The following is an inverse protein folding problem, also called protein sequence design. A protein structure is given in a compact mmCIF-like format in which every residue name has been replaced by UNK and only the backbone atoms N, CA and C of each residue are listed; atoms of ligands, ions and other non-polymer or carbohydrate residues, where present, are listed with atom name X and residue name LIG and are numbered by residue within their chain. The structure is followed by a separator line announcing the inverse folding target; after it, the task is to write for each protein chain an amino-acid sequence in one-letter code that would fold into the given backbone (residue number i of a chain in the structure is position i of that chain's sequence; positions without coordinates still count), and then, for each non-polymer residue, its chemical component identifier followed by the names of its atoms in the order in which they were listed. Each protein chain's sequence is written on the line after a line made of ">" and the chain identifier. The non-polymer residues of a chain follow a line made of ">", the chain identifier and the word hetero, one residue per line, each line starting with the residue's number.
data_IF_441635560915
#
_entry.id   IF_441635560915
#
_cell.length_a   1.000
_cell.length_b   1.000
_cell.length_c   1.000
_cell.angle_alpha   90.00
_cell.angle_beta   90.00
_cell.angle_gamma   90.00
#
_symmetry.space_group_name_H-M   'P 1'
#
loop_
_entity.id
_entity.type
_entity.pdbx_description
1 polymer ?
#
# COMPACT_ATOMS: atom_id res chain seq x y z
N UNK A 1 5.50 12.25 18.45
CA UNK A 1 7.03 11.75 18.88
C UNK A 1 6.81 11.51 20.50
N UNK A 2 7.35 10.43 21.10
CA UNK A 2 7.68 10.83 22.60
C UNK A 2 9.23 11.10 22.88
N UNK A 3 9.37 11.69 23.87
CA UNK A 3 11.01 12.20 24.83
C UNK A 3 10.27 11.53 26.10
N UNK A 4 11.28 10.50 26.47
CA UNK A 4 10.83 10.18 28.00
C UNK A 4 9.92 9.99 28.54
N UNK A 5 9.18 9.34 27.08
CA UNK A 5 7.61 8.73 27.48
C UNK A 5 6.35 10.37 27.66
N UNK A 6 6.96 11.41 27.73
CA UNK A 6 5.93 12.69 26.94
C UNK A 6 6.18 12.68 25.67
N UNK A 7 4.59 12.61 25.04
CA UNK A 7 4.17 12.94 23.68
C UNK A 7 4.70 14.68 23.66
N UNK A 8 5.25 14.51 22.11
CA UNK A 8 5.48 15.96 21.68
C UNK A 8 5.06 15.88 20.50
N UNK A 9 3.72 16.51 19.78
CA UNK A 9 3.36 17.28 18.61
C UNK A 9 4.26 17.86 17.67
N UNK A 10 4.19 17.37 16.84
CA UNK A 10 5.19 17.64 15.63
C UNK A 10 4.20 17.88 14.03
N UNK A 11 2.41 18.04 14.47
CA UNK A 11 1.77 18.25 13.59
C UNK A 11 1.31 19.46 13.17
N UNK A 12 0.66 20.43 12.56
CA UNK A 12 0.49 21.32 12.54
C UNK A 12 -0.86 21.72 13.48
N UNK A 13 -1.05 21.06 14.35
CA UNK A 13 -1.90 21.26 15.22
C UNK A 13 -1.42 21.54 16.85
N UNK A 14 -0.29 21.33 16.15
CA UNK A 14 1.04 21.67 17.75
C UNK A 14 1.83 23.70 16.97
N UNK A 15 1.49 23.91 15.64
CA UNK A 15 1.51 25.38 15.67
C UNK A 15 0.37 26.37 15.56
N UNK A 16 0.64 27.59 15.96
CA UNK A 16 -0.44 28.25 15.36
C UNK A 16 -1.26 28.26 13.95
N UNK A 17 -2.53 28.34 14.00
CA UNK A 17 -2.71 28.27 12.78
C UNK A 17 -2.35 29.16 11.23
N UNK A 18 -2.22 28.20 10.37
CA UNK A 18 -1.64 28.28 9.44
C UNK A 18 0.12 28.46 9.80
N UNK A 19 0.70 27.99 10.30
CA UNK A 19 1.81 27.87 10.08
C UNK A 19 2.26 26.02 10.71
N UNK A 20 3.69 25.74 10.48
CA UNK A 20 4.03 24.92 10.98
C UNK A 20 5.42 24.44 11.70
N UNK A 21 5.65 23.83 12.98
CA UNK A 21 6.97 23.72 13.45
C UNK A 21 8.31 23.26 12.32
N UNK A 22 7.76 22.49 11.00
CA UNK A 22 8.91 22.47 10.63
C UNK A 22 9.28 24.18 9.55
N UNK A 23 10.85 23.51 9.62
CA UNK A 23 11.39 24.91 8.55
C UNK A 23 12.33 23.91 7.66
N UNK A 24 11.63 24.24 6.43
CA UNK A 24 12.40 23.84 5.49
C UNK A 24 13.76 24.93 5.01
N UNK A 25 15.07 23.86 5.13
CA UNK A 25 16.37 24.47 5.26
C UNK A 25 16.92 24.00 3.59
N UNK A 26 16.43 23.17 3.69
CA UNK A 26 17.17 22.94 2.03
C UNK A 26 15.90 22.26 0.93
N UNK A 27 15.38 22.26 -0.20
CA UNK A 27 14.65 21.19 -0.76
C UNK A 27 15.13 19.39 -0.27
N UNK A 28 13.26 19.44 0.26
CA UNK A 28 13.88 17.49 0.67
C UNK A 28 14.02 17.73 2.39
N UNK A 29 14.81 18.80 2.89
CA UNK A 29 15.13 19.04 4.16
C UNK A 29 14.35 19.94 5.36
N UNK A 30 13.48 18.90 6.16
CA UNK A 30 12.80 19.76 6.91
C UNK A 30 13.56 19.52 8.69
N UNK A 31 13.16 20.88 9.72
CA UNK A 31 14.05 20.66 11.12
C UNK A 31 13.00 21.20 11.52
N UNK A 32 12.65 20.83 12.69
CA UNK A 32 11.85 21.00 13.88
C UNK A 32 12.64 20.58 14.99
N UNK A 33 12.84 21.95 16.01
CA UNK A 33 13.08 21.97 17.08
C UNK A 33 12.38 22.43 18.57
N UNK A 34 12.57 21.76 19.53
CA UNK A 34 11.98 20.93 20.65
C UNK A 34 12.54 22.19 22.08
N UNK A 35 11.79 22.83 22.27
CA UNK A 35 12.34 23.64 23.60
C UNK A 35 11.30 23.04 25.04
N UNK A 36 12.04 23.20 26.01
CA UNK A 36 11.33 22.96 27.26
C UNK A 36 10.36 24.24 27.43
N UNK A 37 10.02 24.09 28.75
CA UNK A 37 9.08 25.30 29.46
C UNK A 37 9.91 26.19 29.82
N UNK A 38 11.51 26.45 29.72
CA UNK A 38 12.31 27.41 29.83
C UNK A 38 13.00 28.44 28.94
N UNK A 39 11.91 27.76 27.25
CA UNK A 39 12.34 28.38 25.99
C UNK A 39 13.67 27.92 25.95
N UNK A 40 14.74 26.77 26.29
CA UNK A 40 15.72 26.19 25.81
C UNK A 40 15.25 25.12 25.13
N UNK A 41 16.00 24.87 23.90
CA UNK A 41 16.03 23.46 22.86
C UNK A 41 16.78 22.36 23.25
N UNK A 42 15.90 21.24 23.64
CA UNK A 42 15.79 20.07 24.43
C UNK A 42 16.65 19.11 23.03
N UNK A 43 15.94 19.36 21.59
CA UNK A 43 15.84 18.25 21.00
C UNK A 43 16.12 18.84 19.41
N UNK A 44 16.21 18.18 18.68
CA UNK A 44 16.30 18.46 17.19
C UNK A 44 16.13 17.34 16.60
N UNK A 45 14.86 17.63 15.25
CA UNK A 45 14.34 16.54 14.44
C UNK A 45 14.52 16.93 13.42
N UNK A 46 15.72 16.15 12.80
CA UNK A 46 15.87 15.95 11.08
C UNK A 46 15.09 15.29 10.47
N UNK A 47 14.36 15.93 9.25
CA UNK A 47 14.11 15.11 8.36
C UNK A 47 14.58 15.50 6.86
N UNK A 48 15.00 14.67 5.70
CA UNK A 48 15.57 14.51 5.08
C UNK A 48 14.63 13.48 3.93
N UNK A 49 14.14 14.01 2.54
CA UNK A 49 13.34 13.09 1.61
C UNK A 49 14.58 13.30 0.11
N UNK A 50 14.86 12.01 -0.58
CA UNK A 50 15.87 12.48 -1.61
C UNK A 50 15.27 11.06 -2.33
N UNK A 51 14.85 11.84 -3.64
CA UNK A 51 14.33 10.99 -5.08
C UNK A 51 15.35 11.24 -5.61
N UNK A 52 15.67 10.14 -6.46
CA UNK A 52 17.07 9.90 -7.47
C UNK A 52 16.27 10.22 -8.67
N UNK A 53 16.75 10.83 -9.77
CA UNK A 53 15.93 10.79 -11.33
C UNK A 53 15.30 9.62 -11.52
N UNK A 54 14.66 9.65 -12.46
CA UNK A 54 13.71 7.99 -13.07
C UNK A 54 13.40 6.77 -11.67
N UNK A 55 13.68 7.20 -10.60
CA UNK A 55 13.15 6.31 -9.36
C UNK A 55 11.75 6.58 -9.03
N UNK A 56 11.02 5.81 -8.45
CA UNK A 56 9.81 5.73 -7.83
C UNK A 56 10.13 5.84 -6.00
N UNK A 57 11.78 5.57 -5.85
CA UNK A 57 11.67 5.11 -4.35
C UNK A 57 12.42 6.10 -3.70
N UNK A 58 11.52 6.93 -2.42
CA UNK A 58 11.84 8.01 -1.94
C UNK A 58 12.24 7.41 -0.72
N UNK A 59 13.68 8.07 -0.70
CA UNK A 59 14.37 7.52 0.68
C UNK A 59 14.40 8.99 1.57
N UNK A 60 13.71 8.31 2.67
CA UNK A 60 13.39 9.32 4.19
C UNK A 60 14.43 9.06 5.41
N UNK A 61 15.25 9.94 5.42
CA UNK A 61 15.95 10.01 7.03
C UNK A 61 15.62 10.87 7.65
N UNK A 62 15.18 10.36 8.86
CA UNK A 62 14.87 11.11 10.34
C UNK A 62 15.52 10.75 11.45
N UNK A 63 16.04 11.72 11.98
CA UNK A 63 17.56 12.45 12.57
C UNK A 63 16.98 13.26 13.48
N UNK A 64 17.22 12.24 15.29
CA UNK A 64 17.13 13.17 16.34
C UNK A 64 18.34 14.03 17.11
N UNK A 65 18.82 14.78 17.19
CA UNK A 65 19.68 15.12 17.80
C UNK A 65 19.15 15.91 19.17
N UNK A 66 20.22 15.04 19.95
CA UNK A 66 19.48 15.57 21.73
C UNK A 66 20.69 16.67 21.87
N UNK A 67 20.54 17.76 22.32
CA UNK A 67 20.72 19.36 22.77
C UNK A 67 21.09 19.28 24.21
N UNK A 68 21.15 19.05 25.15
CA UNK A 68 21.06 18.50 26.33
C UNK A 68 22.60 17.60 26.65
N UNK A 69 22.76 17.97 28.28
CA UNK A 69 23.91 17.05 28.63
C UNK A 69 23.16 15.97 29.47
N UNK A 70 22.22 15.26 29.06
CA UNK A 70 21.77 14.17 29.33
C UNK A 70 20.98 13.33 28.46
N UNK A 71 21.51 11.71 28.34
CA UNK A 71 20.83 11.01 27.20
C UNK A 71 19.40 11.17 28.03
N UNK A 72 18.85 11.08 26.51
CA UNK A 72 17.10 10.73 26.30
C UNK A 72 16.70 9.60 25.86
N UNK A 73 15.52 9.00 26.07
CA UNK A 73 15.34 7.94 25.49
C UNK A 73 14.06 8.82 23.89
N UNK A 74 14.15 8.68 22.67
CA UNK A 74 12.32 9.19 22.09
C UNK A 74 12.28 8.24 21.10
N UNK A 75 10.89 8.25 20.46
CA UNK A 75 9.99 7.49 19.87
C UNK A 75 9.49 8.19 18.85
N UNK A 76 10.28 7.67 17.47
CA UNK A 76 9.26 8.60 16.36
C UNK A 76 8.19 8.01 16.00
N UNK A 77 6.92 8.75 15.87
CA UNK A 77 5.75 8.21 15.00
C UNK A 77 5.76 9.46 13.87
N UNK A 78 5.75 8.79 12.87
CA UNK A 78 5.41 8.87 11.73
C UNK A 78 4.22 8.39 10.78
N UNK A 79 3.72 9.96 9.99
CA UNK A 79 2.60 9.69 9.58
C UNK A 79 3.32 8.84 7.89
N UNK A 80 2.70 7.32 7.38
CA UNK A 80 3.33 6.90 6.30
C UNK A 80 1.95 6.01 5.76
N UNK A 81 2.12 5.55 4.33
CA UNK A 81 1.11 5.82 3.39
C UNK A 81 -0.16 6.16 3.30
N UNK A 82 -0.63 7.06 3.10
CA UNK A 82 -1.94 7.69 3.11
C UNK A 82 -3.11 7.15 2.28
N UNK A 83 -4.14 6.95 2.21
CA UNK A 83 -5.66 6.99 1.33
C UNK A 83 -5.65 7.17 0.20
N UNK A 84 -5.19 6.32 -1.05
CA UNK A 84 -5.51 7.11 -2.02
C UNK A 84 -6.15 7.64 -2.36
N UNK A 85 -5.79 8.67 -4.24
CA UNK A 85 -7.69 9.17 -4.08
C UNK A 85 -9.06 8.02 -4.75
N UNK A 86 -9.61 7.74 -4.05
CA UNK A 86 -10.95 6.97 -4.39
C UNK A 86 -11.07 7.14 -6.29
N UNK A 87 -10.72 6.16 -6.96
CA UNK A 87 -11.35 5.97 -8.81
C UNK A 87 -12.90 6.22 -8.83
N UNK A 88 -13.02 6.91 -9.99
CA UNK A 88 -14.34 7.38 -10.60
C UNK A 88 -15.24 6.20 -10.64
N UNK A 89 -14.38 5.15 -11.59
CA UNK A 89 -15.11 4.26 -11.80
C UNK A 89 -15.41 2.77 -10.79
N UNK A 90 -16.41 2.61 -10.50
CA UNK A 90 -17.18 1.81 -9.08
C UNK A 90 -16.99 0.53 -10.04
N UNK A 91 -16.69 -0.17 -10.98
CA UNK A 91 -16.33 -1.39 -11.23
C UNK A 91 -15.43 -2.30 -10.48
N UNK A 92 -16.28 -3.56 -9.72
CA UNK A 92 -16.06 -4.06 -9.12
C UNK A 92 -15.78 -3.27 -7.04
N UNK A 93 -16.23 -2.24 -6.93
CA UNK A 93 -16.07 -1.87 -6.03
C UNK A 93 -14.86 -1.21 -5.85
N UNK A 94 -14.71 -0.61 -4.11
CA UNK A 94 -13.34 -0.02 -3.36
C UNK A 94 -11.90 -1.54 -3.58
N UNK A 95 -11.15 -0.58 -4.42
CA UNK A 95 -10.05 -1.24 -5.02
C UNK A 95 -9.07 -0.88 -3.87
N UNK A 96 -8.73 -0.20 -3.22
CA UNK A 96 -7.92 0.41 -2.01
C UNK A 96 -7.75 -0.27 -0.98
N UNK A 97 -6.47 -0.95 -0.82
CA UNK A 97 -6.14 -1.59 0.19
C UNK A 97 -4.87 -1.23 1.39
N UNK A 98 -5.00 -1.73 2.70
CA UNK A 98 -3.80 -1.67 2.80
C UNK A 98 -3.20 -2.76 3.04
N UNK A 99 -1.94 -3.26 2.91
CA UNK A 99 -0.98 -4.49 2.80
C UNK A 99 0.23 -4.85 3.34
N UNK A 100 0.91 -6.18 4.04
CA UNK A 100 2.13 -5.71 4.56
C UNK A 100 2.64 -7.05 4.19
N UNK A 101 3.63 -6.93 4.07
CA UNK A 101 4.73 -7.93 3.41
C UNK A 101 5.47 -8.77 4.74
N UNK A 102 5.32 -9.99 4.91
CA UNK A 102 6.10 -10.90 6.14
C UNK A 102 6.59 -11.55 5.80
N UNK A 103 7.78 -11.93 6.45
CA UNK A 103 8.70 -13.31 6.70
C UNK A 103 7.26 -14.37 7.91
N UNK A 104 7.23 -15.65 7.24
CA UNK A 104 7.48 -16.44 8.33
C UNK A 104 7.96 -17.01 9.15
N UNK A 105 7.41 -17.92 10.55
CA UNK A 105 8.46 -18.03 10.88
C UNK A 105 9.82 -18.74 10.77
N UNK A 106 10.60 -19.33 11.62
CA UNK A 106 11.57 -19.85 10.96
C UNK A 106 11.69 -21.27 11.08
N UNK A 107 10.25 -21.79 11.95
CA UNK A 107 9.95 -23.06 11.76
C UNK A 107 9.63 -23.43 10.38
N UNK A 108 8.70 -22.48 9.63
CA UNK A 108 8.17 -22.57 8.37
C UNK A 108 8.84 -22.47 7.26
N UNK A 109 9.73 -21.10 7.29
CA UNK A 109 10.84 -20.59 6.36
C UNK A 109 11.99 -20.72 7.59
N UNK A 110 13.10 -21.95 7.25
CA UNK A 110 14.26 -21.51 7.78
C UNK A 110 15.07 -20.86 7.38
N UNK A 111 15.40 -20.42 5.60
CA UNK A 111 15.89 -19.75 5.23
C UNK A 111 15.77 -18.41 5.65
N UNK A 112 14.45 -17.64 5.83
CA UNK A 112 13.90 -16.44 5.60
C UNK A 112 13.82 -15.24 4.53
N UNK A 113 14.27 -16.54 3.48
CA UNK A 113 13.81 -16.10 2.43
C UNK A 113 12.57 -15.69 1.39
N UNK A 114 11.66 -16.23 1.70
CA UNK A 114 10.41 -16.02 1.22
C UNK A 114 9.76 -15.13 1.65
N UNK A 115 9.31 -13.79 1.16
CA UNK A 115 8.47 -12.82 1.23
C UNK A 115 7.17 -13.10 1.20
N UNK A 116 6.02 -13.11 1.76
CA UNK A 116 4.62 -12.96 1.10
C UNK A 116 3.70 -12.32 1.89
N UNK A 117 2.15 -11.35 1.33
CA UNK A 117 1.87 -10.50 1.48
C UNK A 117 0.76 -11.42 1.42
N UNK A 118 0.07 -12.09 1.19
CA UNK A 118 -1.14 -13.23 1.07
C UNK A 118 -2.30 -13.01 1.99
N UNK A 119 -1.59 -13.51 3.48
CA UNK A 119 -2.40 -13.38 4.77
C UNK A 119 -3.25 -11.83 4.74
N UNK A 120 -2.47 -10.91 4.67
CA UNK A 120 -2.51 -9.14 4.79
C UNK A 120 -3.29 -8.58 3.57
N UNK A 121 -4.27 -8.91 2.92
CA UNK A 121 -4.91 -8.33 1.57
C UNK A 121 -6.07 -7.95 2.52
N UNK A 122 -5.55 -6.53 3.16
CA UNK A 122 -6.72 -6.35 4.09
C UNK A 122 -7.60 -5.22 3.02
N UNK A 123 -9.11 -5.29 2.86
CA UNK A 123 -9.73 -4.20 2.00
C UNK A 123 -10.03 -2.92 3.11
N UNK A 124 -9.79 -1.99 2.46
CA UNK A 124 -10.13 -0.37 3.39
C UNK A 124 -10.70 -0.02 3.74
N UNK A 125 -12.33 -0.83 3.53
CA UNK A 125 -13.25 -0.65 4.92
C UNK A 125 -13.29 -1.62 5.62
N UNK A 126 -12.21 -2.80 5.73
CA UNK A 126 -12.03 -3.84 6.94
C UNK A 126 -11.28 -2.91 7.93
N UNK A 127 -10.19 -1.74 7.61
CA UNK A 127 -9.53 -1.77 8.31
C UNK A 127 -9.80 0.16 9.15
N UNK A 128 -10.89 0.24 8.73
CA UNK A 128 -11.98 0.85 9.74
C UNK A 128 -12.41 0.50 10.98
N UNK A 129 -12.35 -1.01 10.84
CA UNK A 129 -13.31 -1.30 11.95
C UNK A 129 -14.88 -1.08 12.11
N UNK A 130 -15.78 -1.71 13.05
CA UNK A 130 -16.74 -1.97 13.47
C UNK A 130 -17.35 -0.21 13.46
N UNK A 131 -18.51 0.56 12.75
CA UNK A 131 -18.66 1.70 12.96
C UNK A 131 -19.54 1.99 14.02
N UNK A 132 -18.98 2.54 15.20
CA UNK A 132 -19.87 2.87 16.50
C UNK A 132 -21.27 3.64 16.18
N UNK A 133 -22.44 2.45 16.13
CA UNK A 133 -23.75 2.98 15.77
C UNK A 133 -24.35 4.47 16.87
N UNK A 134 -24.10 4.27 17.63
CA UNK A 134 -24.05 5.75 18.85
C UNK A 134 -24.18 7.00 18.51
N UNK A 135 -22.48 7.23 17.99
CA UNK A 135 -21.54 8.33 17.73
C UNK A 135 -21.56 8.21 15.99
N UNK A 136 -22.14 7.02 15.27
CA UNK A 136 -21.93 7.28 14.02
C UNK A 136 -20.83 7.33 13.16
N UNK A 137 -19.84 6.79 14.17
CA UNK A 137 -18.05 7.31 13.47
C UNK A 137 -17.26 6.00 13.60
N UNK A 138 -16.20 5.98 13.45
CA UNK A 138 -14.92 4.94 13.62
C UNK A 138 -14.46 5.63 14.70
N UNK A 139 -13.78 4.17 15.11
CA UNK A 139 -12.52 4.60 16.00
C UNK A 139 -11.68 5.76 15.04
N UNK A 140 -11.06 6.23 15.77
CA UNK A 140 -10.27 7.27 15.55
C UNK A 140 -8.67 6.66 15.22
N UNK A 141 -8.02 6.00 16.02
CA UNK A 141 -6.70 4.99 16.06
C UNK A 141 -7.21 3.46 16.17
N UNK A 142 -6.73 2.74 15.33
CA UNK A 142 -6.88 1.27 15.65
C UNK A 142 -4.78 0.71 15.34
N UNK A 143 -4.84 -0.28 16.15
CA UNK A 143 -3.63 -0.78 16.02
C UNK A 143 -3.83 -2.09 14.37
N UNK A 144 -3.11 -2.22 13.67
CA UNK A 144 -2.91 -2.87 12.34
C UNK A 144 -2.20 -4.26 12.38
N UNK A 145 -0.82 -3.76 12.96
CA UNK A 145 0.23 -4.56 13.08
C UNK A 145 1.13 -4.04 14.47
N UNK A 146 1.67 -5.14 15.32
CA UNK A 146 0.87 -6.31 15.45
C UNK A 146 -0.28 -6.94 15.29
N UNK A 147 -0.82 -7.52 15.08
CA UNK A 147 -2.39 -8.26 15.88
C UNK A 147 -1.85 -9.29 16.23
N UNK A 148 -2.61 -9.89 17.49
CA UNK A 148 -2.79 -11.50 17.80
C UNK A 148 -2.41 -12.63 17.07
N UNK A 149 -3.19 -12.63 16.28
CA UNK A 149 -3.14 -13.59 14.94
C UNK A 149 -1.40 -13.28 14.29
N UNK A 150 -0.91 -12.13 14.04
CA UNK A 150 0.51 -12.24 13.89
C UNK A 150 1.09 -12.46 14.69
N UNK A 151 1.17 -11.75 16.09
CA UNK A 151 2.23 -12.51 17.08
C UNK A 151 2.27 -13.61 17.41
N UNK A 152 0.44 -14.66 17.19
CA UNK A 152 0.56 -16.42 17.19
C UNK A 152 1.37 -16.98 16.05
N UNK A 153 1.47 -16.62 14.79
CA UNK A 153 1.87 -17.03 13.72
C UNK A 153 3.56 -16.42 13.80
N UNK A 154 4.03 -15.81 14.32
CA UNK A 154 5.46 -15.05 14.67
C UNK A 154 5.98 -14.89 13.65
N UNK A 155 4.99 -14.11 12.75
CA UNK A 155 5.04 -12.89 11.17
C UNK A 155 5.83 -12.03 11.75
N UNK A 156 6.63 -11.47 10.93
CA UNK A 156 7.99 -10.90 10.85
C UNK A 156 7.80 -9.76 10.02
N UNK A 157 7.88 -7.98 9.94
CA UNK A 157 7.38 -7.41 9.32
C UNK A 157 8.66 -7.15 8.20
N UNK A 158 7.77 -6.82 6.77
CA UNK A 158 9.39 -6.64 5.86
C UNK A 158 9.09 -5.18 5.27
N UNK A 159 7.99 -5.20 4.99
CA UNK A 159 7.08 -4.01 4.24
C UNK A 159 5.85 -3.40 4.67
N UNK A 160 5.19 -2.51 4.34
CA UNK A 160 3.98 -1.84 4.97
C UNK A 160 3.66 -0.85 3.67
N UNK A 161 1.89 -0.88 3.09
CA UNK A 161 1.59 -0.20 2.35
C UNK A 161 0.35 0.11 2.11
N UNK A 162 0.12 0.85 1.46
CA UNK A 162 -1.19 1.37 0.62
C UNK A 162 -1.78 0.70 -0.67
N UNK A 163 -2.28 0.64 -1.49
CA UNK A 163 -2.43 -0.23 -2.72
C UNK A 163 -4.19 0.07 -3.20
N UNK A 164 -3.74 0.49 -4.42
CA UNK A 164 -5.17 1.19 -5.45
C UNK A 164 -5.46 0.17 -6.56
N UNK A 165 -5.77 0.58 -7.62
CA UNK A 165 -5.86 -0.56 -8.75
C UNK A 165 -4.78 -0.40 -9.35
N UNK A 166 -3.90 1.05 -9.59
CA UNK A 166 -3.01 0.84 -10.62
C UNK A 166 -1.31 1.31 -9.50
N UNK A 167 -1.52 1.98 -8.53
CA UNK A 167 -0.66 2.53 -7.82
C UNK A 167 -0.37 2.01 -6.41
N UNK A 168 0.72 1.84 -5.72
CA UNK A 168 1.15 1.43 -4.69
C UNK A 168 2.18 2.73 -3.80
N UNK A 169 1.95 2.59 -2.72
CA UNK A 169 3.10 3.27 -1.64
C UNK A 169 3.25 2.18 -0.90
N UNK A 170 4.23 2.19 -0.39
CA UNK A 170 5.54 1.04 0.15
C UNK A 170 6.24 1.26 1.07
N UNK A 171 6.42 1.21 2.27
CA UNK A 171 7.31 1.45 2.71
C UNK A 171 7.89 0.74 3.65
N UNK A 172 9.39 0.97 3.84
CA UNK A 172 10.07 -0.17 4.14
C UNK A 172 11.43 0.14 4.44
N UNK A 173 12.25 -1.16 5.33
CA UNK A 173 13.79 -0.64 5.49
C UNK A 173 14.79 0.11 4.70
N UNK A 174 15.33 0.61 4.97
CA UNK A 174 16.72 1.00 3.88
C UNK A 174 17.14 -0.39 3.48
N UNK A 175 17.77 -0.45 2.44
CA UNK A 175 18.37 -2.01 1.83
C UNK A 175 20.16 -1.60 1.24
N UNK A 176 21.29 -2.46 2.38
CA UNK A 176 22.22 -2.18 1.61
C UNK A 176 22.42 -2.20 -0.14
N UNK A 177 23.49 -1.58 -0.72
CA UNK A 177 23.83 -1.60 -1.55
C UNK A 177 23.72 -2.34 -2.67
N UNK A 178 22.86 -2.52 -3.60
CA UNK A 178 22.12 -3.50 -4.69
C UNK A 178 23.77 -4.44 -5.16
N UNK A 179 25.06 -3.95 -5.21
CA UNK A 179 25.89 -4.90 -5.76
C UNK A 179 26.64 -6.05 -4.97
N UNK A 180 25.91 -5.92 -3.77
CA UNK A 180 25.96 -6.91 -2.44
C UNK A 180 24.84 -8.07 -2.70
N UNK A 181 24.05 -8.20 -3.60
CA UNK A 181 22.64 -8.72 -3.32
C UNK A 181 22.77 -10.11 -4.25
N UNK A 182 22.84 -11.27 -4.25
CA UNK A 182 22.53 -12.47 -4.91
C UNK A 182 21.38 -13.05 -5.06
N UNK A 183 20.72 -12.05 -5.94
CA UNK A 183 19.23 -12.26 -6.22
C UNK A 183 18.39 -11.85 -5.16
N UNK A 184 17.02 -12.19 -5.58
CA UNK A 184 15.87 -11.80 -4.94
C UNK A 184 15.76 -12.75 -3.19
N UNK A 185 16.35 -13.74 -3.95
CA UNK A 185 15.82 -15.04 -2.70
C UNK A 185 17.59 -15.32 -1.62
N UNK A 186 18.47 -13.98 -1.87
CA UNK A 186 19.76 -13.74 -1.23
C UNK A 186 19.18 -14.09 0.70
N UNK A 187 20.17 -15.24 1.43
CA UNK A 187 19.43 -15.98 2.45
C UNK A 187 20.62 -14.76 3.58
N UNK A 188 21.76 -13.98 2.80
CA UNK A 188 22.51 -13.34 3.84
C UNK A 188 21.65 -11.67 4.58
N UNK A 189 20.63 -11.48 3.20
CA UNK A 189 19.76 -10.34 3.63
C UNK A 189 19.47 -10.56 4.76
N UNK A 190 18.94 -9.48 5.92
CA UNK A 190 18.07 -9.27 6.46
C UNK A 190 17.24 -8.35 6.10
N UNK A 191 15.71 -9.14 5.76
CA UNK A 191 14.62 -8.02 5.44
C UNK A 191 13.82 -7.88 6.07
N UNK A 192 13.93 -8.24 7.78
CA UNK A 192 13.05 -7.25 8.93
C UNK A 192 13.09 -5.96 8.95
N UNK A 193 11.89 -5.53 9.27
CA UNK A 193 12.09 -4.01 9.56
C UNK A 193 11.68 -4.18 10.84
N UNK A 194 12.64 -4.28 11.60
CA UNK A 194 12.55 -4.22 12.89
C UNK A 194 12.68 -2.74 13.62
N UNK A 195 12.88 -1.51 12.64
CA UNK A 195 13.02 -0.41 13.33
C UNK A 195 11.28 0.09 14.01
N UNK A 196 10.19 -0.70 13.14
CA UNK A 196 8.75 -0.49 13.34
C UNK A 196 8.42 -1.61 14.51
N UNK A 197 8.02 -0.64 15.73
CA UNK A 197 7.10 -1.57 16.87
C UNK A 197 5.82 -1.42 16.21
N UNK A 198 4.98 -0.89 15.86
CA UNK A 198 3.35 -0.66 15.84
C UNK A 198 3.39 -0.27 14.24
N UNK A 199 2.09 -0.92 13.71
CA UNK A 199 1.43 0.53 13.08
C UNK A 199 0.07 0.27 13.21
N UNK A 200 -0.26 1.53 13.24
CA UNK A 200 -1.85 1.96 13.43
C UNK A 200 -2.37 2.96 12.39
N UNK A 201 -3.41 2.39 11.92
CA UNK A 201 -4.85 3.02 11.72
C UNK A 201 -5.17 4.07 12.14
N UNK A 202 -4.60 5.19 11.50
CA UNK A 202 -5.31 6.78 11.80
C UNK A 202 -6.27 7.44 11.26
N UNK A 203 -7.51 7.64 12.01
CA UNK A 203 -8.24 9.03 10.74
C UNK A 203 -7.45 10.69 10.63
N UNK A 204 -7.71 10.76 9.09
CA UNK A 204 -7.60 11.88 9.16
C UNK A 204 -8.40 13.11 9.29
N UNK A 205 -9.50 12.20 8.47
CA UNK A 205 -11.08 13.44 9.16
C UNK A 205 -12.27 12.43 9.75
N UNK A 206 -13.14 13.54 10.56
CA UNK A 206 -13.90 12.72 11.30
C UNK A 206 -15.03 12.53 9.75
N UNK A 207 -15.76 11.13 10.06
CA UNK A 207 -16.80 11.44 8.72
C UNK A 207 -17.86 11.40 9.52
N UNK A 208 -18.93 12.62 9.06
CA UNK A 208 -19.70 12.97 9.62
C UNK A 208 -20.96 11.96 9.45
N UNK A 209 -22.20 11.39 10.31
CA UNK A 209 -23.34 10.72 9.63
C UNK A 209 -24.20 11.40 9.36
N UNK A 210 -24.75 11.16 7.59
CA UNK A 210 -26.00 11.72 7.68
C UNK A 210 -26.76 10.78 7.46
N UNK A 211 -28.28 11.16 8.32
CA UNK A 211 -29.25 10.33 8.21
C UNK A 211 -30.02 10.18 6.19
N UNK A 212 -30.46 9.27 6.19
CA UNK A 212 -30.96 9.24 4.92
C UNK A 212 -32.39 8.67 5.19
N UNK A 213 -33.16 8.98 4.42
CA UNK A 213 -34.58 9.32 4.20
C UNK A 213 -35.18 7.96 4.63
N UNK A 214 -34.81 6.69 4.49
CA UNK A 214 -35.22 5.46 5.07
C UNK A 214 -34.54 4.69 6.15
N UNK A 215 -33.77 5.59 7.14
CA UNK A 215 -33.51 5.35 8.53
C UNK A 215 -32.11 4.45 8.35
N UNK A 216 -31.47 4.54 7.45
CA UNK A 216 -29.93 4.55 7.45
C UNK A 216 -29.19 5.69 7.57
N UNK A 217 -27.68 5.45 8.63
CA UNK A 217 -27.26 6.54 8.23
C UNK A 217 -25.66 6.37 7.18
N UNK A 218 -25.67 7.49 6.27
CA UNK A 218 -24.52 7.15 5.39
C UNK A 218 -23.81 8.56 5.68
N UNK A 219 -22.70 8.23 5.82
CA UNK A 219 -21.16 9.37 5.96
C UNK A 219 -21.39 10.29 4.74
N UNK A 220 -21.49 11.67 4.95
CA UNK A 220 -21.14 12.88 4.34
C UNK A 220 -20.06 12.77 3.38
N UNK A 221 -19.16 12.24 4.05
CA UNK A 221 -17.65 12.46 3.78
C UNK A 221 -16.99 11.21 3.23
N UNK A 222 -15.94 10.49 2.71
CA UNK A 222 -15.05 8.93 2.71
C UNK A 222 -14.65 8.94 3.86
N UNK A 223 -14.13 8.24 4.81
CA UNK A 223 -13.52 8.36 6.01
C UNK A 223 -11.97 7.91 5.41
N UNK A 224 -10.92 9.42 5.74
CA UNK A 224 -9.53 9.09 4.81
C UNK A 224 -8.99 8.53 6.19
N UNK A 225 -7.49 7.73 5.75
CA UNK A 225 -6.87 7.26 6.74
C UNK A 225 -5.26 7.56 6.27
N UNK A 226 -4.58 7.31 7.35
CA UNK A 226 -3.09 7.27 7.30
C UNK A 226 -2.70 6.12 7.88
N UNK A 227 -1.40 5.38 7.68
CA UNK A 227 -0.85 4.76 8.60
C UNK A 227 0.25 5.47 9.17
N UNK A 228 0.04 5.11 10.65
CA UNK A 228 0.89 5.99 11.60
C UNK A 228 2.11 4.61 11.97
N UNK A 229 3.11 5.14 11.72
CA UNK A 229 4.03 4.12 11.77
C UNK A 229 4.87 4.36 13.39
N UNK A 230 5.23 3.57 14.28
CA UNK A 230 5.24 3.91 15.34
C UNK A 230 6.87 3.26 15.64
N UNK A 231 7.85 4.19 15.73
CA UNK A 231 9.26 3.19 15.17
C UNK A 231 9.78 2.66 16.77
N UNK A 232 10.72 1.94 16.55
CA UNK A 232 11.26 1.42 18.53
C UNK A 232 12.12 2.64 18.78
N UNK A 233 11.79 2.69 20.29
CA UNK A 233 12.71 3.42 20.60
C UNK A 233 13.94 3.85 21.11
N UNK A 234 14.09 4.55 20.90
CA UNK A 234 15.93 4.92 20.36
C UNK A 234 16.21 5.83 21.73
N UNK A 235 17.65 5.14 22.51
CA UNK A 235 18.15 6.10 23.02
C UNK A 235 19.38 7.26 22.63
N UNK A 236 19.35 8.02 22.71
CA UNK A 236 19.93 9.12 21.77
C UNK A 236 20.58 9.75 23.17
N UNK A 237 22.22 9.60 23.15
CA UNK A 237 23.28 10.21 24.37
C UNK A 237 23.35 11.72 24.18
N UNK A 238 23.92 12.54 25.55
CA UNK A 238 23.97 13.43 25.24
C UNK A 238 25.30 14.49 24.22
N UNK A 239 24.89 15.30 23.81
CA UNK A 239 25.12 15.99 22.37
C UNK A 239 25.16 14.99 21.29
N UNK A 240 24.68 13.74 21.59
CA UNK A 240 25.04 13.07 20.26
C UNK A 240 23.14 13.28 19.14
N UNK A 241 23.68 12.08 18.40
CA UNK A 241 22.18 12.00 17.61
C UNK A 241 22.02 10.34 17.47
N UNK A 242 20.96 10.26 17.11
CA UNK A 242 20.62 8.63 16.26
C UNK A 242 19.64 8.82 15.33
N UNK A 243 19.36 8.06 14.19
CA UNK A 243 18.33 8.31 13.19
C UNK A 243 18.31 6.82 12.38
N UNK A 244 16.69 7.30 11.97
CA UNK A 244 16.57 6.05 11.25
C UNK A 244 16.51 6.26 9.82
N UNK A 245 16.42 4.95 9.09
CA UNK A 245 16.37 5.23 7.68
C UNK A 245 15.61 4.40 6.81
N UNK A 246 14.42 4.95 5.80
CA UNK A 246 13.55 4.34 5.27
C UNK A 246 13.27 4.22 3.86
N UNK A 247 12.91 3.99 3.14
CA UNK A 247 12.29 3.59 1.49
C UNK A 247 11.09 3.89 1.57
N UNK A 248 10.40 4.57 0.84
CA UNK A 248 9.08 4.60 0.59
C UNK A 248 8.88 4.43 -1.25
N UNK A 249 8.46 3.23 -1.96
CA UNK A 249 8.17 3.22 -2.90
C UNK A 249 6.67 3.72 -3.00
N UNK A 250 6.88 4.67 -4.26
CA UNK A 250 5.36 5.49 -4.20
C UNK A 250 5.20 5.39 -5.98
N UNK A 251 4.74 4.47 -6.49
CA UNK A 251 4.66 4.01 -8.02
C UNK A 251 3.87 3.09 -8.28
N UNK A 252 3.67 2.97 -9.64
CA UNK A 252 2.79 2.16 -10.44
C UNK A 252 2.92 0.55 -9.92
N UNK A 253 1.56 -0.18 -9.88
CA UNK A 253 2.13 -1.73 -9.49
C UNK A 253 2.06 -2.29 -11.13
N UNK A 254 3.43 -2.25 -11.23
CA UNK A 254 3.48 -2.89 -12.68
C UNK A 254 5.07 -3.97 -12.68
N UNK A 255 5.02 -5.03 -12.09
CA UNK A 255 5.77 -6.36 -12.34
C UNK A 255 7.38 -5.60 -13.06
N UNK A 256 7.11 -5.32 -13.73
CA UNK A 256 9.12 -5.18 -14.95
C UNK A 256 9.53 -3.65 -14.11
N UNK A 257 8.50 -3.11 -13.37
CA UNK A 257 9.51 -1.77 -13.08
C UNK A 257 9.87 -2.04 -11.76
N UNK A 258 9.03 -2.61 -11.10
CA UNK A 258 9.75 -2.73 -9.75
C UNK A 258 10.50 -4.04 -10.08
N UNK A 259 10.61 -5.05 -10.54
CA UNK A 259 11.59 -6.05 -10.40
C UNK A 259 12.79 -5.71 -11.38
N UNK A 260 12.98 -4.18 -12.33
CA UNK A 260 13.91 -3.74 -12.67
C UNK A 260 14.91 -3.06 -11.27
N UNK A 261 14.34 -2.58 -10.56
CA UNK A 261 15.31 -2.65 -8.95
C UNK A 261 15.34 -3.59 -8.19
N UNK A 262 16.56 -4.52 -8.28
CA UNK A 262 17.19 -5.69 -7.37
C UNK A 262 16.69 -5.08 -6.16
N UNK A 263 16.81 -4.28 -5.27
CA UNK A 263 16.30 -3.76 -3.89
C UNK A 263 15.03 -3.87 -3.77
N UNK A 264 14.30 -3.67 -4.67
CA UNK A 264 12.48 -4.12 -4.43
C UNK A 264 12.14 -5.46 -4.53
N UNK A 265 12.95 -6.06 -5.51
CA UNK A 265 12.81 -7.17 -5.81
C UNK A 265 13.05 -8.37 -4.59
N UNK A 266 14.18 -8.03 -4.14
CA UNK A 266 14.44 -8.40 -2.80
C UNK A 266 13.76 -8.84 -1.80
N UNK A 267 13.09 -7.30 -1.62
CA UNK A 267 11.71 -7.59 -0.15
C UNK A 267 10.24 -7.51 -0.86
N UNK A 268 10.68 -8.62 -2.22
CA UNK A 268 9.31 -8.93 -2.57
C UNK A 268 8.38 -8.41 -2.51
N UNK A 269 8.26 -7.07 -3.46
CA UNK A 269 7.54 -5.84 -3.38
C UNK A 269 6.79 -5.94 -4.63
N UNK A 270 6.96 -7.08 -5.75
CA UNK A 270 6.16 -7.76 -6.67
C UNK A 270 4.31 -8.21 -5.76
N UNK A 271 4.60 -9.06 -4.15
CA UNK A 271 3.93 -8.96 -3.69
C UNK A 271 2.75 -8.36 -3.82
N UNK A 272 2.93 -7.16 -3.84
CA UNK A 272 1.68 -5.70 -4.06
C UNK A 272 1.07 -6.06 -5.14
N UNK A 273 1.57 -6.67 -6.38
CA UNK A 273 0.31 -7.12 -7.20
C UNK A 273 -0.35 -8.31 -7.06
N UNK A 274 -1.69 -7.53 -6.61
CA UNK A 274 -3.17 -8.30 -6.69
C UNK A 274 -3.80 -8.17 -8.62
N UNK A 275 -3.98 -9.50 -8.96
CA UNK A 275 -4.63 -10.18 -10.20
C UNK A 275 -5.89 -9.86 -9.99
N UNK A 276 -6.60 -8.71 -9.95
CA UNK A 276 -8.11 -8.81 -9.49
C UNK A 276 -9.06 -8.97 -10.75
N UNK A 277 -8.90 -10.31 -11.25
CA UNK A 277 -9.40 -10.50 -12.45
C UNK A 277 -11.37 -10.61 -11.90
N UNK A 278 -11.86 -9.69 -11.75
CA UNK A 278 -12.99 -9.14 -11.43
C UNK A 278 -13.92 -10.38 -10.39
N UNK A 279 -14.22 -9.96 -9.24
CA UNK A 279 -15.75 -9.94 -8.61
C UNK A 279 -16.20 -11.59 -8.17
N UNK A 280 -16.90 -11.46 -7.48
CA UNK A 280 -17.41 -12.91 -7.31
C UNK A 280 -17.46 -14.18 -7.96
N UNK A 281 -17.29 -13.42 -9.59
CA UNK A 281 -17.46 -14.49 -10.90
C UNK A 281 -16.14 -14.95 -10.81
N UNK A 282 -15.12 -14.79 -10.45
CA UNK A 282 -13.68 -14.82 -11.03
C UNK A 282 -13.26 -16.65 -10.70
N UNK A 283 -14.24 -17.36 -10.46
CA UNK A 283 -14.39 -18.90 -10.58
C UNK A 283 -14.77 -18.94 -12.20
N UNK A 284 -15.83 -18.18 -12.32
CA UNK A 284 -16.59 -18.13 -13.95
C UNK A 284 -15.61 -17.61 -14.99
N UNK A 285 -14.67 -17.32 -14.69
CA UNK A 285 -13.93 -16.33 -15.58
C UNK A 285 -12.95 -17.04 -15.37
N UNK A 286 -12.88 -17.72 -17.16
CA UNK A 286 -11.86 -19.04 -17.32
C UNK A 286 -10.55 -18.22 -17.51
N UNK A 287 -9.18 -18.18 -16.50
CA UNK A 287 -8.37 -17.90 -16.37
C UNK A 287 -7.15 -18.26 -16.97
N UNK A 288 -7.82 -19.37 -17.56
CA UNK A 288 -6.79 -20.25 -18.87
C UNK A 288 -7.44 -19.51 -19.71
N UNK A 289 -8.27 -19.00 -19.95
CA UNK A 289 -8.12 -18.17 -21.69
C UNK A 289 -7.63 -16.54 -21.49
N UNK A 290 -7.96 -16.22 -20.66
CA UNK A 290 -7.42 -14.61 -20.21
C UNK A 290 -6.06 -14.23 -20.32
N UNK A 291 -5.25 -15.31 -20.19
CA UNK A 291 -3.70 -15.64 -19.95
C UNK A 291 -3.43 -15.68 -21.79
N UNK A 292 -3.84 -16.70 -22.59
CA UNK A 292 -3.63 -16.57 -24.59
C UNK A 292 -4.48 -15.69 -24.91
N UNK A 293 -5.70 -14.78 -24.51
CA UNK A 293 -5.68 -13.82 -24.81
C UNK A 293 -5.09 -12.45 -24.67
N UNK A 294 -4.85 -12.47 -23.13
CA UNK A 294 -3.88 -10.64 -23.14
C UNK A 294 -2.27 -11.34 -23.74
N UNK A 295 -1.95 -12.77 -23.69
CA UNK A 295 -0.57 -12.90 -24.70
C UNK A 295 -0.93 -12.05 -26.43
N UNK A 296 -2.04 -13.03 -26.72
CA UNK A 296 -2.21 -12.36 -28.48
C UNK A 296 -2.50 -10.63 -28.15
N UNK A 297 -2.73 -10.43 -27.37
CA UNK A 297 -3.13 -8.33 -27.70
C UNK A 297 -1.89 -7.70 -27.44
N UNK A 298 -0.60 -8.94 -26.70
CA UNK A 298 0.20 -7.65 -26.31
C UNK A 298 0.71 -8.15 -27.81
N UNK A 299 0.83 -9.44 -28.28
CA UNK A 299 1.72 -9.40 -29.96
C UNK A 299 1.24 -8.85 -31.32
N UNK A 300 -0.18 -8.33 -30.59
CA UNK A 300 -0.82 -7.45 -31.68
C UNK A 300 -0.71 -5.88 -31.88
N UNK A 301 -0.02 -5.98 -30.08
CA UNK A 301 0.17 -4.11 -29.63
C UNK A 301 1.44 -3.74 -30.27
N UNK A 302 2.19 -5.03 -30.65
CA UNK A 302 3.96 -5.12 -30.95
C UNK A 302 3.96 -5.05 -32.11
N UNK A 303 2.90 -5.16 -32.90
CA UNK A 303 2.47 -4.77 -34.51
C UNK A 303 2.00 -3.37 -34.81
N UNK A 304 1.63 -3.15 -33.73
CA UNK A 304 0.26 -2.24 -34.09
C UNK A 304 0.14 -0.88 -33.68
N UNK A 305 1.36 -0.73 -32.38
CA UNK A 305 1.82 0.23 -31.31
C UNK A 305 0.87 0.84 -31.23
N UNK A 306 -0.79 0.55 -31.08
CA UNK A 306 -1.56 1.49 -30.36
C UNK A 306 -2.77 0.41 -29.89
N UNK A 307 -2.99 0.78 -28.58
CA UNK A 307 -3.91 -0.94 -27.90
C UNK A 307 -5.28 -0.07 -28.71
N UNK A 308 -6.13 0.98 -28.82
CA UNK A 308 -7.20 0.20 -29.76
C UNK A 308 -7.49 -0.40 -31.26
N UNK A 309 -5.66 -0.14 -31.57
CA UNK A 309 -6.25 -1.44 -32.96
C UNK A 309 -6.18 -2.53 -32.81
N UNK A 310 -5.32 -2.68 -31.77
CA UNK A 310 -5.14 -4.32 -31.64
C UNK A 310 -6.10 -4.83 -30.45
N UNK A 311 -6.88 -4.18 -30.15
CA UNK A 311 -8.18 -4.51 -29.19
C UNK A 311 -9.28 -4.77 -30.83
N UNK A 312 -9.38 -3.90 -31.55
CA UNK A 312 -10.18 -4.12 -32.82
C UNK A 312 -9.54 -5.73 -34.04
N UNK A 313 -8.25 -5.40 -33.68
CA UNK A 313 -7.48 -7.00 -34.63
C UNK A 313 -7.87 -8.24 -33.29
N UNK A 314 -8.09 -7.93 -32.06
CA UNK A 314 -8.30 -9.64 -31.28
C UNK A 314 -9.83 -9.62 -31.31
N UNK A 315 -10.63 -8.38 -31.33
CA UNK A 315 -12.07 -9.22 -31.70
C UNK A 315 -12.07 -9.83 -32.86
N UNK A 316 -11.59 -9.36 -34.17
CA UNK A 316 -11.35 -10.16 -35.56
C UNK A 316 -11.24 -11.24 -35.57
N UNK A 317 -9.76 -11.32 -34.98
CA UNK A 317 -8.99 -12.91 -34.59
C UNK A 317 -10.33 -13.56 -33.95
N UNK A 318 -10.87 -13.28 -32.75
CA UNK A 318 -11.77 -14.26 -32.10
C UNK A 318 -12.80 -14.45 -32.55
N UNK A 319 -13.68 -13.37 -33.25
CA UNK A 319 -14.87 -13.82 -34.14
C UNK A 319 -14.44 -14.16 -35.30
N UNK A 320 -13.39 -14.62 -36.22
CA UNK A 320 -12.80 -15.55 -37.10
C UNK A 320 -12.83 -16.88 -36.92
N UNK A 321 -12.07 -16.87 -35.26
CA UNK A 321 -12.09 -18.50 -35.09
C UNK A 321 -13.60 -19.57 -34.86
N UNK A 322 -14.15 -17.87 -33.84
CA UNK A 322 -15.40 -18.65 -33.48
C UNK A 322 -16.86 -18.73 -34.42
N UNK A 323 -16.68 -18.32 -35.91
CA UNK A 323 -17.02 -18.28 -37.16
C UNK A 323 -18.11 -19.49 -37.29
N UNK A 324 -16.84 -20.82 -37.46
CA UNK A 324 -17.85 -22.31 -37.53
C UNK A 324 -18.79 -22.32 -36.35
N UNK A 325 -18.68 -21.86 -35.25
CA UNK A 325 -19.75 -22.26 -33.96
C UNK A 325 -20.67 -21.33 -33.86
N UNK A 326 -20.80 -19.97 -34.52
CA UNK A 326 -21.90 -19.12 -34.88
C UNK A 326 -22.68 -19.20 -35.80
N UNK A 327 -22.14 -19.85 -37.02
CA UNK A 327 -22.98 -20.19 -37.87
C UNK A 327 -23.46 -21.73 -37.82
N UNK A 328 -22.97 -22.29 -37.04
CA UNK A 328 -23.81 -24.10 -36.44
C UNK A 328 -24.74 -23.63 -36.09
N UNK A 329 -24.93 -22.32 -34.47
CA UNK A 329 -25.53 -22.17 -34.26
C UNK A 329 -26.55 -21.47 -34.71
N UNK A 330 -26.59 -20.74 -35.88
CA UNK A 330 -27.33 -19.93 -36.35
C UNK A 330 -28.35 -21.11 -37.55
N UNK A 331 -27.80 -21.93 -38.01
CA UNK A 331 -28.43 -23.49 -38.64
C UNK A 331 -29.05 -23.89 -37.53
N UNK A 332 -28.91 -24.03 -36.19
CA UNK A 332 -30.04 -24.89 -35.19
C UNK A 332 -31.52 -23.89 -35.03
N UNK A 333 -30.90 -22.76 -34.65
CA UNK A 333 -31.99 -21.73 -34.53
C UNK A 333 -32.88 -21.73 -35.85
N UNK A 334 -32.48 -21.58 -36.83
CA UNK A 334 -33.11 -21.55 -38.28
C UNK A 334 -34.04 -23.10 -38.44
N UNK A 335 -33.81 -24.12 -37.76
CA UNK A 335 -34.19 -25.13 -37.83
C UNK A 335 -35.23 -25.24 -36.57
N UNK A 336 -34.78 -25.43 -35.48
CA UNK A 336 -36.17 -24.89 -34.56
C UNK A 336 -37.38 -24.26 -34.54
N UNK A 337 -37.00 -22.91 -35.75
CA UNK A 337 -38.04 -21.97 -35.45
C UNK A 337 -38.90 -22.69 -36.99
N UNK A 338 -38.37 -23.41 -37.71
CA UNK A 338 -39.18 -24.38 -38.78
C UNK A 338 -40.27 -25.64 -37.93
N UNK A 339 -39.36 -25.85 -37.23
CA UNK A 339 -40.09 -26.95 -36.22
C UNK A 339 -41.08 -25.89 -35.63
N UNK A 340 -41.16 -24.88 -34.80
CA UNK A 340 -42.52 -24.44 -34.31
C UNK A 340 -43.23 -23.73 -34.80
N UNK A 341 -43.04 -23.17 -36.41
CA UNK A 341 -44.16 -22.73 -37.20
C UNK A 341 -44.82 -24.29 -37.74
N UNK A 342 -44.08 -25.29 -37.62
CA UNK A 342 -45.15 -27.14 -38.15
C UNK A 342 -45.81 -26.99 -36.75
N UNK A 343 -45.59 -26.88 -35.87
CA UNK A 343 -46.35 -27.00 -34.71
C UNK A 343 -47.34 -25.76 -34.08
N UNK A 344 -47.44 -25.05 -34.64
CA UNK A 344 -48.40 -23.71 -34.51
C UNK A 344 -49.84 -24.28 -35.16
N UNK A 345 -51.08 -24.12 -34.12
CA UNK A 345 -51.75 -24.92 -34.32
C UNK A 345 -52.37 -24.44 -35.06
#
# INVERSE_FOLDING_TARGET
>A
MTLDGRTVYLDADAAPAGQTVWRQTAPGTFVATIANQADLDVARVTRVYTLDPDSHNITIEQRVDNLTEQPFTAQLVTMGPADQAKDTLNYGGDKRRVRFGYLASAAIDPARTEVSADAYLIPRRSTFGPLDRATGSYQPVKDVWPTPEIVEKEHDLVWLGVASRYFAAVLHKEFPDSTSINGPKDPSIDRVFRDVERVQRVLINKPEPKSTFFGGTKTTNDALMALSIVAQPMTVPAGSHDSLKWWLYAGPIHKPAIEAEPELAALGDDEIIVYNFGGPCSFCTFSFLTTPLRGLLHILHTITFDWALSIILLVVCVRSLLHPITRWSQIKMQRFGKQMQAMAP
#
